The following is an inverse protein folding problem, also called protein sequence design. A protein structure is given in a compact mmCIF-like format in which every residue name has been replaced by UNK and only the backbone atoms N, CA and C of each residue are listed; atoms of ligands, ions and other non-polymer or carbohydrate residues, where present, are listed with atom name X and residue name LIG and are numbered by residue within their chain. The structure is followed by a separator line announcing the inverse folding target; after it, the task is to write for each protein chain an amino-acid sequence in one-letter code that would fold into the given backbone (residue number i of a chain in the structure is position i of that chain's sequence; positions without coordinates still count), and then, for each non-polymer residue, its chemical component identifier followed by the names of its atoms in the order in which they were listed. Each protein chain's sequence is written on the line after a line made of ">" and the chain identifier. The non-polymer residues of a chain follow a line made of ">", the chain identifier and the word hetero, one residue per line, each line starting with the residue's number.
data_IF_429885609555
#
_entry.id   IF_429885609555
#
_cell.length_a   1.000
_cell.length_b   1.000
_cell.length_c   1.000
_cell.angle_alpha   90.00
_cell.angle_beta   90.00
_cell.angle_gamma   90.00
#
_symmetry.space_group_name_H-M   'P 1'
#
loop_
_entity.id
_entity.type
_entity.pdbx_description
1 polymer ?
#
# COMPACT_ATOMS: atom_id res chain seq x y z
N UNK A 1 3.79 -22.46 -4.92
CA UNK A 1 2.60 -21.76 -4.31
C UNK A 1 4.07 -20.16 -4.73
N UNK A 2 3.00 -19.45 -5.50
CA UNK A 2 3.35 -18.20 -5.47
C UNK A 2 3.97 -17.45 -4.80
N UNK A 3 5.22 -16.89 -4.62
CA UNK A 3 6.11 -16.15 -3.00
C UNK A 3 4.95 -14.79 -2.76
N UNK A 4 4.89 -14.52 -1.69
CA UNK A 4 4.47 -13.25 -1.38
C UNK A 4 4.84 -12.20 -1.82
N UNK A 5 6.25 -12.17 -1.87
CA UNK A 5 7.01 -11.10 -2.33
C UNK A 5 6.58 -11.02 -4.32
N UNK A 6 6.19 -11.13 -5.11
CA UNK A 6 5.74 -10.72 -6.36
C UNK A 6 4.39 -10.17 -6.22
N UNK A 7 3.58 -10.28 -5.30
CA UNK A 7 2.49 -9.87 -5.67
C UNK A 7 2.32 -8.21 -5.21
N UNK A 8 1.58 -7.62 -6.76
CA UNK A 8 1.30 -6.34 -6.84
C UNK A 8 0.87 -5.65 -5.79
N UNK A 9 0.91 -4.09 -5.93
CA UNK A 9 0.57 -3.63 -4.45
C UNK A 9 -0.58 -2.16 -5.48
N UNK A 10 -1.56 -2.26 -5.46
CA UNK A 10 -2.23 -1.20 -6.20
C UNK A 10 -2.41 0.04 -5.27
N UNK A 11 -2.21 1.10 -5.49
CA UNK A 11 -2.04 2.02 -5.16
C UNK A 11 -3.31 3.00 -5.11
N UNK A 12 -3.93 3.21 -4.23
CA UNK A 12 -5.52 4.27 -3.97
C UNK A 12 -4.82 5.83 -3.60
N UNK A 13 -4.59 6.42 -4.92
CA UNK A 13 -4.62 8.17 -4.21
C UNK A 13 -6.09 8.79 -3.94
N UNK A 14 -5.90 9.43 -2.88
CA UNK A 14 -6.75 10.20 -1.89
C UNK A 14 -7.24 11.03 -2.59
N UNK A 15 -8.72 11.93 -2.14
CA UNK A 15 -9.23 12.88 -2.25
C UNK A 15 -8.98 13.68 -1.08
N UNK A 16 -8.26 14.65 -0.97
CA UNK A 16 -8.25 15.55 0.29
C UNK A 16 -9.09 16.64 0.44
N UNK A 17 -10.04 15.95 0.98
CA UNK A 17 -10.86 17.07 1.02
C UNK A 17 -11.13 17.42 2.44
N UNK A 18 -10.12 17.93 3.39
CA UNK A 18 -9.97 18.29 4.62
C UNK A 18 -8.22 18.97 5.09
N UNK A 19 -7.42 18.53 4.43
CA UNK A 19 -6.06 18.64 4.97
C UNK A 19 -5.55 19.58 3.95
N UNK A 20 -4.90 20.96 4.51
CA UNK A 20 -3.86 22.01 3.65
C UNK A 20 -2.73 21.53 4.02
N UNK A 21 -2.05 20.29 4.18
CA UNK A 21 -0.95 19.46 4.02
C UNK A 21 -1.04 18.78 2.59
N UNK A 22 0.31 19.13 2.09
CA UNK A 22 0.68 17.94 1.01
C UNK A 22 0.86 16.67 1.26
N UNK A 23 -0.03 16.05 0.40
CA UNK A 23 -0.37 14.43 0.30
C UNK A 23 0.80 13.92 0.73
N UNK A 24 2.38 14.04 0.60
CA UNK A 24 3.21 13.15 1.31
C UNK A 24 3.06 13.47 2.58
N UNK A 25 3.42 14.82 3.23
CA UNK A 25 2.93 15.06 4.54
C UNK A 25 1.91 14.51 5.52
N UNK A 26 0.78 13.84 5.02
CA UNK A 26 -0.38 13.21 5.23
C UNK A 26 -0.53 11.34 5.23
N UNK A 27 0.98 11.29 4.30
CA UNK A 27 1.47 10.17 4.50
C UNK A 27 2.04 9.69 5.25
N UNK A 28 3.18 10.98 6.22
CA UNK A 28 3.76 10.87 6.72
C UNK A 28 3.68 11.40 8.40
N UNK A 29 2.47 11.74 8.31
CA UNK A 29 2.03 12.13 9.79
C UNK A 29 0.26 12.01 10.15
N UNK A 30 -0.44 11.04 10.70
CA UNK A 30 -1.36 10.70 10.81
C UNK A 30 -1.56 11.20 12.18
N UNK A 31 -1.73 12.29 12.92
CA UNK A 31 -1.89 12.10 14.87
C UNK A 31 -2.95 11.34 15.55
N UNK A 32 -4.03 10.85 14.75
CA UNK A 32 -5.36 9.99 15.03
C UNK A 32 -4.80 8.74 14.51
N UNK A 33 -3.97 8.53 13.74
CA UNK A 33 -3.74 6.58 13.67
C UNK A 33 -1.74 6.55 13.52
N UNK A 34 -1.10 6.81 14.76
CA UNK A 34 0.11 6.55 15.25
C UNK A 34 0.32 5.50 14.67
N UNK A 35 1.23 5.50 13.91
CA UNK A 35 2.31 4.62 12.77
C UNK A 35 3.46 4.20 13.52
N UNK A 36 3.93 3.32 13.99
CA UNK A 36 5.24 2.99 13.78
C UNK A 36 6.46 3.38 13.17
N UNK A 37 7.76 3.95 13.28
CA UNK A 37 8.29 4.14 12.21
C UNK A 37 8.70 3.63 10.96
N UNK A 38 8.42 1.91 11.36
CA UNK A 38 8.85 1.44 9.62
C UNK A 38 7.20 0.77 9.14
N UNK A 39 6.24 0.66 10.05
CA UNK A 39 4.89 0.98 8.83
C UNK A 39 4.68 2.84 8.29
N UNK A 40 5.46 3.48 8.96
CA UNK A 40 5.12 4.81 8.13
C UNK A 40 5.82 4.78 7.01
N UNK A 41 6.84 4.49 7.03
CA UNK A 41 8.17 4.03 5.84
C UNK A 41 7.38 3.39 4.68
N UNK A 42 6.93 2.32 4.97
CA UNK A 42 6.26 1.19 4.40
C UNK A 42 5.07 1.90 3.92
N UNK A 43 4.17 3.04 4.62
CA UNK A 43 3.54 3.52 3.90
C UNK A 43 3.36 4.86 2.76
N UNK A 44 4.86 5.50 3.00
CA UNK A 44 5.02 6.39 2.16
C UNK A 44 5.65 6.04 0.92
N UNK A 45 6.78 4.91 1.17
CA UNK A 45 7.17 4.30 -0.06
C UNK A 45 6.33 4.13 -1.03
N UNK A 46 5.43 2.64 -1.21
CA UNK A 46 4.07 2.50 -2.28
C UNK A 46 3.72 4.61 -2.53
N UNK A 47 3.70 5.33 -2.35
CA UNK A 47 3.10 6.93 -2.60
C UNK A 47 4.55 7.11 -3.32
N UNK A 48 5.84 7.89 -2.78
CA UNK A 48 6.16 7.88 -3.41
C UNK A 48 6.87 6.89 -5.00
N UNK A 49 6.62 5.67 -5.26
CA UNK A 49 6.41 5.09 -5.98
C UNK A 49 5.23 5.47 -7.42
N UNK A 50 4.04 5.54 -6.67
CA UNK A 50 2.91 5.79 -7.54
C UNK A 50 2.96 7.28 -8.39
N UNK A 51 3.90 8.03 -7.41
CA UNK A 51 3.56 9.33 -7.99
C UNK A 51 5.16 9.58 -9.11
N UNK A 52 5.95 8.45 -9.37
CA UNK A 52 7.04 8.49 -10.41
C UNK A 52 6.21 7.99 -11.59
N UNK A 53 6.61 8.60 -12.64
CA UNK A 53 6.46 8.30 -13.70
C UNK A 53 7.73 7.16 -14.72
N UNK A 54 7.84 6.38 -15.21
CA UNK A 54 8.72 5.87 -16.25
C UNK A 54 9.07 6.71 -17.10
N UNK A 55 10.02 6.23 -17.93
CA UNK A 55 10.78 7.57 -19.33
C UNK A 55 9.55 7.20 -20.40
N UNK A 56 8.50 5.91 -20.13
CA UNK A 56 7.40 5.85 -21.59
C UNK A 56 5.94 6.39 -21.07
N UNK A 57 6.41 7.56 -19.78
CA UNK A 57 5.14 7.79 -19.48
C UNK A 57 4.16 7.08 -18.37
N UNK A 58 4.54 5.46 -18.42
CA UNK A 58 3.02 4.79 -17.55
C UNK A 58 3.79 4.78 -15.86
N UNK A 59 3.08 4.48 -14.98
CA UNK A 59 3.02 4.48 -13.59
C UNK A 59 3.83 3.10 -13.11
N UNK A 60 4.57 3.33 -11.96
CA UNK A 60 5.41 2.28 -11.54
C UNK A 60 4.48 0.93 -10.95
N UNK A 61 5.04 -0.17 -11.36
CA UNK A 61 4.26 -1.55 -10.79
C UNK A 61 4.75 -1.63 -9.33
N UNK A 62 4.18 -1.24 -8.82
CA UNK A 62 5.09 -1.48 -7.16
C UNK A 62 4.69 -3.00 -6.77
N UNK A 63 5.55 -3.52 -6.03
CA UNK A 63 5.60 -5.00 -6.19
C UNK A 63 6.35 -5.24 -4.51
N UNK A 64 5.71 -5.93 -4.03
CA UNK A 64 6.09 -6.37 -2.25
C UNK A 64 7.89 -6.34 -2.22
N UNK A 65 8.26 -7.67 -2.97
CA UNK A 65 9.80 -7.42 -3.32
C UNK A 65 10.59 -6.60 -3.53
N UNK A 66 10.13 -5.47 -4.18
CA UNK A 66 10.50 -4.12 -4.63
C UNK A 66 10.49 -2.92 -3.35
N UNK A 67 9.51 -3.12 -2.61
CA UNK A 67 9.26 -2.35 -1.39
C UNK A 67 10.21 -3.23 -0.01
N UNK A 68 10.08 -4.31 -0.10
CA UNK A 68 11.13 -5.22 0.77
C UNK A 68 12.64 -5.01 0.47
N UNK A 69 12.88 -4.96 -0.67
CA UNK A 69 14.41 -4.99 -1.39
C UNK A 69 14.99 -3.29 -1.39
N UNK A 70 14.32 -2.28 -1.21
CA UNK A 70 14.38 -1.02 -1.23
C UNK A 70 14.63 -0.53 0.09
N UNK A 71 13.68 -0.83 1.00
CA UNK A 71 13.87 -1.01 2.61
C UNK A 71 14.68 -1.78 3.48
N UNK A 72 15.60 -2.31 2.92
CA UNK A 72 16.66 -3.85 2.90
C UNK A 72 15.79 -4.42 4.48
N UNK A 73 14.40 -4.72 4.61
CA UNK A 73 13.63 -5.51 5.87
C UNK A 73 13.01 -6.75 5.38
N UNK A 74 13.23 -7.48 6.48
CA UNK A 74 12.94 -9.11 5.95
C UNK A 74 11.04 -9.00 5.91
N UNK A 75 11.11 -10.26 5.63
CA UNK A 75 9.35 -10.82 5.48
C UNK A 75 9.09 -10.65 6.28
N UNK A 76 9.04 -11.21 7.85
CA UNK A 76 8.84 -10.62 8.83
C UNK A 76 8.46 -9.36 9.59
N UNK A 77 9.24 -8.26 9.19
CA UNK A 77 9.15 -6.92 9.33
C UNK A 77 7.89 -6.43 8.65
N UNK A 78 8.38 -6.79 6.84
CA UNK A 78 6.85 -6.60 6.20
C UNK A 78 5.59 -6.76 6.61
N UNK A 79 5.34 -8.22 7.18
CA UNK A 79 4.01 -9.11 7.43
C UNK A 79 3.66 -8.13 8.58
N UNK A 80 4.10 -7.31 9.58
CA UNK A 80 4.36 -6.83 10.52
C UNK A 80 4.15 -5.35 10.55
N UNK A 81 4.48 -4.39 9.44
CA UNK A 81 3.63 -3.19 9.41
C UNK A 81 2.37 -3.28 8.27
N UNK A 82 2.74 -4.04 7.58
CA UNK A 82 1.56 -4.77 6.31
C UNK A 82 0.47 -4.56 7.59
N UNK A 83 0.58 -5.29 8.60
CA UNK A 83 -0.90 -5.96 9.51
C UNK A 83 -1.09 -4.54 10.51
N UNK A 84 -0.21 -3.80 10.96
CA UNK A 84 -0.22 -2.43 11.57
C UNK A 84 -1.43 -1.39 10.38
N UNK A 85 -0.61 -1.73 9.12
CA UNK A 85 -1.47 -0.84 7.82
C UNK A 85 -2.98 -1.04 7.46
N UNK A 86 -3.10 -2.54 8.02
CA UNK A 86 -4.56 -2.94 7.22
C UNK A 86 -5.14 -2.87 8.66
N UNK A 87 -4.78 -2.89 10.26
CA UNK A 87 -5.17 -2.28 11.35
C UNK A 87 -6.01 -0.36 11.22
N UNK A 88 -5.01 -0.10 10.65
CA UNK A 88 -4.94 1.71 10.24
C UNK A 88 -6.06 1.70 8.91
N UNK A 89 -6.01 0.96 8.54
CA UNK A 89 -6.88 1.18 7.16
C UNK A 89 -6.48 1.39 6.55
N UNK A 90 -4.74 2.16 6.37
CA UNK A 90 -4.22 2.11 4.93
C UNK A 90 -3.40 0.96 3.86
N UNK A 91 -3.83 -0.27 4.43
CA UNK A 91 -3.55 -1.47 3.44
C UNK A 91 -4.65 -2.33 3.33
N UNK A 92 -4.64 -2.91 2.38
CA UNK A 92 -5.73 -4.25 2.37
C UNK A 92 -4.92 -5.64 1.82
N UNK A 93 -5.14 -6.35 2.08
CA UNK A 93 -4.91 -7.50 1.69
C UNK A 93 -6.19 -8.61 1.06
N UNK A 94 -6.22 -8.89 -0.08
CA UNK A 94 -7.76 -9.49 -0.39
C UNK A 94 -7.09 -10.89 -0.74
N UNK A 95 -7.85 -12.08 -1.15
CA UNK A 95 -7.55 -13.29 -1.58
C UNK A 95 -8.48 -13.68 -3.10
N UNK A 96 -8.46 -13.26 -4.05
CA UNK A 96 -9.04 -13.49 -5.34
C UNK A 96 -8.75 -14.56 -5.72
N UNK A 97 -10.11 -15.09 -6.36
CA UNK A 97 -10.33 -16.41 -7.18
C UNK A 97 -9.91 -15.93 -9.20
N UNK A 98 -9.47 -15.53 -9.08
CA UNK A 98 -8.93 -15.39 -11.14
C UNK A 98 -9.33 -16.60 -12.08
N UNK A 99 -9.92 -16.03 -12.79
CA UNK A 99 -10.61 -16.67 -13.75
C UNK A 99 -10.02 -18.24 -14.25
N UNK A 100 -9.31 -18.37 -13.91
CA UNK A 100 -8.20 -19.69 -13.91
C UNK A 100 -8.37 -20.67 -12.71
N UNK A 101 -9.56 -20.28 -12.07
CA UNK A 101 -9.57 -21.13 -10.62
C UNK A 101 -8.10 -20.56 -9.55
N UNK A 102 -6.74 -20.36 -9.73
CA UNK A 102 -6.50 -20.12 -9.04
C UNK A 102 -6.70 -19.08 -8.23
N UNK A 103 -5.83 -19.56 -6.88
CA UNK A 103 -5.83 -18.06 -5.66
C UNK A 103 -4.97 -17.19 -5.75
N UNK A 104 -5.40 -15.71 -5.72
CA UNK A 104 -4.13 -14.55 -6.23
C UNK A 104 -4.67 -14.12 -4.92
N UNK A 105 -3.35 -13.28 -4.29
CA UNK A 105 -3.36 -12.00 -3.25
C UNK A 105 -3.46 -10.85 -4.14
N UNK A 106 -4.50 -9.92 -3.64
CA UNK A 106 -4.51 -8.52 -4.18
C UNK A 106 -3.75 -7.72 -2.98
N UNK A 107 -3.05 -6.63 -3.14
CA UNK A 107 -2.82 -5.71 -2.40
C UNK A 107 -3.12 -4.34 -2.55
N UNK A 108 -3.47 -3.55 -1.56
CA UNK A 108 -4.34 -2.45 -1.63
C UNK A 108 -3.74 -1.43 -0.59
N UNK A 109 -3.09 -0.42 -1.07
CA UNK A 109 -2.43 0.70 -0.30
C UNK A 109 -3.33 1.98 -0.30
N UNK A 110 -3.30 2.85 0.70
CA UNK A 110 -4.23 3.77 0.42
C UNK A 110 -3.99 5.31 0.90
N UNK A 111 -3.91 6.24 0.51
CA UNK A 111 -3.45 7.33 0.92
C UNK A 111 -4.34 8.02 2.27
N UNK A 112 -5.31 7.77 1.96
CA UNK A 112 -6.73 8.37 2.95
C UNK A 112 -7.30 6.63 3.33
N UNK A 113 -7.24 6.73 5.24
CA UNK A 113 -7.39 5.82 5.41
C UNK A 113 -9.08 5.22 5.02
N UNK A 114 -9.37 3.58 4.82
CA UNK A 114 -10.07 2.99 4.61
C UNK A 114 -11.47 2.51 5.94
N UNK A 115 -12.36 2.68 5.76
CA UNK A 115 -13.14 2.18 6.85
C UNK A 115 -13.07 0.36 6.94
N UNK A 116 -12.98 -0.25 7.82
CA UNK A 116 -12.60 -2.18 7.44
C UNK A 116 -14.61 -1.96 6.91
N UNK A 117 -14.29 -3.00 5.88
CA UNK A 117 -15.90 -2.89 5.18
C UNK A 117 -16.22 -2.09 4.49
N UNK A 118 -15.44 -1.24 4.16
CA UNK A 118 -15.89 -0.26 2.87
C UNK A 118 -15.47 -1.50 1.57
N UNK A 119 -16.51 -1.24 0.74
CA UNK A 119 -16.17 -1.46 -0.43
C UNK A 119 -15.73 -0.62 -1.87
N UNK A 120 -14.45 -0.60 -2.05
CA UNK A 120 -13.74 -0.16 -3.04
C UNK A 120 -14.25 -0.15 -3.94
N UNK A 121 -14.64 0.77 -5.08
CA UNK A 121 -15.49 0.98 -6.45
C UNK A 121 -14.06 0.31 -7.15
N UNK A 122 -14.39 -0.82 -8.23
CA UNK A 122 -13.49 -1.30 -8.84
C UNK A 122 -13.54 -0.13 -10.22
N UNK A 123 -12.55 0.83 -10.30
CA UNK A 123 -12.30 1.35 -11.67
C UNK A 123 -11.51 0.78 -12.37
#
# INVERSE_FOLDING_TARGET
>A
MAKARDAQIKYHSGGSAGFFMPRRGIAEYDPARPLTPLARLVRIHPHDLSTRRKVDGKSWDIRISHVMGSMHISEAQWVRARRELEAHGYYRAERQRHENGKWQWIHHAYEDPQQPGQTIPLD
#
